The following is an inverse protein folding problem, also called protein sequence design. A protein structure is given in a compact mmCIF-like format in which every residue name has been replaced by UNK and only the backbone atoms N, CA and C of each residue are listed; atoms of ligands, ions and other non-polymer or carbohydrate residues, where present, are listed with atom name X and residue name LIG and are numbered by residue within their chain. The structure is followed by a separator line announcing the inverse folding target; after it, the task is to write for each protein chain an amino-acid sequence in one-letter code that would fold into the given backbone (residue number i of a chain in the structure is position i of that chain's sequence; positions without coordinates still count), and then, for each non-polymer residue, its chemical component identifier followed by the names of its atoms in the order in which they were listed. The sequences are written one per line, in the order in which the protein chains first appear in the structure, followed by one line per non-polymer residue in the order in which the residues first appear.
data_IF_056321386008
#
_entry.id   IF_056321386008
#
_cell.length_a   1.000
_cell.length_b   1.000
_cell.length_c   1.000
_cell.angle_alpha   90.00
_cell.angle_beta   90.00
_cell.angle_gamma   90.00
#
_symmetry.space_group_name_H-M   'P 1'
#
loop_
_entity.id
_entity.type
_entity.pdbx_description
1 polymer ?
#
# COMPACT_ATOMS: atom_id res chain seq x y z
N UNK A 1 -25.52 39.72 -52.73
CA UNK A 1 -24.75 39.01 -52.84
C UNK A 1 -23.26 39.39 -52.65
N UNK A 2 -22.77 39.60 -51.03
CA UNK A 2 -21.77 39.69 -50.74
C UNK A 2 -20.41 38.82 -50.95
N UNK A 3 -19.95 39.47 -51.96
CA UNK A 3 -18.73 37.85 -52.14
C UNK A 3 -17.33 37.81 -50.93
N UNK A 4 -17.86 36.74 -50.63
CA UNK A 4 -16.63 36.53 -49.54
C UNK A 4 -15.37 36.18 -49.86
N UNK A 5 -14.44 36.72 -49.18
CA UNK A 5 -13.09 36.96 -49.21
C UNK A 5 -12.40 35.91 -48.93
N UNK A 6 -11.85 35.71 -50.00
CA UNK A 6 -10.82 34.29 -49.60
C UNK A 6 -10.21 34.02 -48.20
N UNK A 7 -10.05 34.80 -47.47
CA UNK A 7 -8.95 34.96 -46.41
C UNK A 7 -10.60 34.32 -45.50
N UNK A 8 -12.00 34.46 -45.78
CA UNK A 8 -12.54 33.95 -44.83
C UNK A 8 -13.57 32.44 -45.07
N UNK A 9 -12.92 31.84 -46.49
CA UNK A 9 -13.22 30.97 -46.82
C UNK A 9 -12.02 29.74 -46.21
N UNK A 10 -10.65 30.62 -46.03
CA UNK A 10 -9.61 29.51 -45.85
C UNK A 10 -9.89 29.70 -44.03
N UNK A 11 -10.27 30.60 -43.24
CA UNK A 11 -10.09 30.58 -41.84
C UNK A 11 -11.21 29.62 -41.50
N UNK A 12 -12.15 29.60 -42.23
CA UNK A 12 -13.75 28.67 -42.19
C UNK A 12 -13.35 26.93 -42.33
N UNK A 13 -12.56 26.65 -43.56
CA UNK A 13 -11.75 25.45 -43.16
C UNK A 13 -10.65 24.80 -42.32
N UNK A 14 -9.68 26.19 -41.54
CA UNK A 14 -9.31 25.89 -40.45
C UNK A 14 -10.00 25.64 -38.94
N UNK A 15 -11.07 26.16 -38.96
CA UNK A 15 -11.69 26.28 -37.67
C UNK A 15 -12.68 24.70 -37.77
N UNK A 16 -13.11 24.08 -39.14
CA UNK A 16 -13.38 23.16 -39.35
C UNK A 16 -12.21 21.93 -38.87
N UNK A 17 -11.22 22.56 -39.54
CA UNK A 17 -10.15 21.08 -39.19
C UNK A 17 -10.15 21.15 -37.93
N UNK A 18 -10.03 21.92 -36.92
CA UNK A 18 -9.75 22.42 -35.74
C UNK A 18 -10.44 21.70 -34.84
N UNK A 19 -11.81 21.98 -34.92
CA UNK A 19 -13.17 21.03 -34.08
C UNK A 19 -13.10 19.63 -34.46
N UNK A 20 -12.25 19.43 -35.79
CA UNK A 20 -12.55 17.68 -36.08
C UNK A 20 -11.59 17.39 -35.25
N UNK A 21 -10.44 17.63 -35.10
CA UNK A 21 -9.17 17.31 -34.29
C UNK A 21 -9.35 17.45 -33.22
N UNK A 22 -9.79 18.54 -32.57
CA UNK A 22 -10.15 18.21 -31.21
C UNK A 22 -11.36 17.00 -30.78
N UNK A 23 -12.46 16.43 -31.31
CA UNK A 23 -13.05 16.16 -31.36
C UNK A 23 -12.97 14.60 -31.42
N UNK A 24 -11.84 14.14 -32.33
CA UNK A 24 -10.91 12.90 -32.73
C UNK A 24 -9.97 12.88 -31.03
N UNK A 25 -9.22 13.99 -30.66
CA UNK A 25 -8.83 14.15 -29.39
C UNK A 25 -9.46 13.40 -28.13
N UNK A 26 -11.06 14.39 -27.98
CA UNK A 26 -11.69 13.85 -26.94
C UNK A 26 -12.51 12.50 -27.12
N UNK A 27 -12.32 11.79 -28.48
CA UNK A 27 -12.73 10.24 -28.32
C UNK A 27 -11.68 9.36 -28.20
N UNK A 28 -10.48 9.86 -28.44
CA UNK A 28 -9.40 8.68 -28.21
C UNK A 28 -9.08 8.84 -27.05
N UNK A 29 -9.42 10.25 -25.94
CA UNK A 29 -8.81 10.27 -24.44
C UNK A 29 -10.24 9.52 -24.20
N UNK A 30 -11.11 9.58 -24.17
CA UNK A 30 -12.61 8.90 -23.93
C UNK A 30 -12.44 7.09 -24.17
N UNK A 31 -12.02 6.68 -25.38
CA UNK A 31 -11.71 5.42 -25.27
C UNK A 31 -10.32 4.83 -24.68
N UNK A 32 -9.52 5.96 -24.34
CA UNK A 32 -8.48 5.38 -23.72
C UNK A 32 -8.55 5.15 -22.38
N UNK A 33 -9.33 6.07 -21.87
CA UNK A 33 -9.79 6.13 -20.31
C UNK A 33 -10.74 4.82 -20.19
N UNK A 34 -11.87 4.40 -21.25
CA UNK A 34 -12.34 3.12 -20.73
C UNK A 34 -11.98 1.85 -21.46
N UNK A 35 -10.63 1.92 -21.78
CA UNK A 35 -10.17 1.06 -22.23
C UNK A 35 -8.94 0.58 -20.34
N UNK A 36 -8.58 1.83 -20.23
CA UNK A 36 -7.85 1.83 -18.68
C UNK A 36 -8.84 1.24 -17.91
N UNK A 37 -10.12 2.22 -17.46
CA UNK A 37 -11.13 1.17 -16.50
C UNK A 37 -11.70 -0.19 -16.75
N UNK A 38 -11.29 -0.57 -17.87
CA UNK A 38 -11.45 -1.59 -18.43
C UNK A 38 -10.37 -3.08 -18.34
N UNK A 39 -9.36 -2.38 -18.29
CA UNK A 39 -8.11 -3.09 -17.38
C UNK A 39 -8.06 -2.99 -16.14
N UNK A 40 -8.97 -2.05 -15.24
CA UNK A 40 -8.88 -2.08 -13.93
C UNK A 40 -9.64 -2.63 -13.41
N UNK A 41 -11.19 -3.13 -14.50
CA UNK A 41 -12.05 -4.11 -14.33
C UNK A 41 -11.79 -4.95 -14.76
N UNK A 42 -11.20 -5.65 -15.75
CA UNK A 42 -11.02 -7.25 -15.63
C UNK A 42 -10.05 -7.69 -15.17
N UNK A 43 -9.27 -6.86 -14.20
CA UNK A 43 -8.80 -7.25 -13.22
C UNK A 43 -9.44 -7.73 -11.42
N UNK A 44 -10.61 -7.74 -11.76
CA UNK A 44 -11.85 -8.04 -11.25
C UNK A 44 -12.25 -9.15 -12.04
N UNK A 45 -11.83 -10.89 -10.89
CA UNK A 45 -12.43 -11.50 -11.41
C UNK A 45 -14.24 -11.67 -11.80
N UNK A 46 -14.60 -12.09 -12.33
CA UNK A 46 -16.21 -12.33 -12.78
C UNK A 46 -16.53 -13.12 -11.45
N UNK A 47 -17.69 -13.05 -11.34
CA UNK A 47 -18.47 -13.56 -9.72
C UNK A 47 -18.87 -14.92 -9.83
N UNK A 48 -17.48 -15.80 -10.45
CA UNK A 48 -17.48 -16.97 -10.00
C UNK A 48 -18.10 -17.22 -8.52
N UNK A 49 -18.65 -18.19 -8.74
CA UNK A 49 -19.11 -18.61 -7.46
C UNK A 49 -17.78 -19.14 -6.72
N UNK A 50 -17.09 -17.77 -5.57
CA UNK A 50 -15.90 -18.61 -4.95
C UNK A 50 -16.02 -19.69 -4.19
N UNK A 51 -15.80 -20.76 -4.03
CA UNK A 51 -15.84 -21.42 -2.84
C UNK A 51 -14.55 -20.58 -2.27
N UNK A 52 -15.42 -20.51 -0.76
CA UNK A 52 -15.07 -19.87 0.23
C UNK A 52 -13.05 -20.07 0.45
N UNK A 53 -12.11 -19.55 -0.29
CA UNK A 53 -10.64 -19.47 0.00
C UNK A 53 -10.41 -19.38 1.49
N UNK A 54 -9.65 -20.15 2.24
CA UNK A 54 -9.21 -19.66 3.41
C UNK A 54 -8.34 -18.75 3.61
N UNK A 55 -8.40 -17.61 4.74
CA UNK A 55 -7.30 -16.63 4.05
C UNK A 55 -6.07 -16.97 4.28
N UNK A 56 -5.40 -16.08 4.33
CA UNK A 56 -3.26 -16.62 4.22
C UNK A 56 -3.45 -16.12 6.04
N UNK A 57 -3.32 -16.72 6.60
CA UNK A 57 -2.48 -16.84 7.71
C UNK A 57 -0.70 -16.18 7.96
N UNK A 58 -0.27 -15.44 8.64
CA UNK A 58 1.19 -15.04 8.46
C UNK A 58 1.63 -15.37 10.24
N UNK A 59 2.98 -15.75 10.10
CA UNK A 59 3.46 -15.85 11.78
C UNK A 59 4.83 -14.83 11.23
N UNK A 60 5.37 -14.81 12.17
CA UNK A 60 6.41 -14.05 12.33
C UNK A 60 7.65 -14.28 13.64
N UNK A 61 8.83 -13.87 13.04
CA UNK A 61 10.09 -14.55 13.96
C UNK A 61 10.79 -13.30 13.83
N UNK A 62 11.35 -12.91 15.35
CA UNK A 62 12.28 -11.78 15.06
C UNK A 62 14.01 -11.93 15.21
N UNK A 63 14.66 -11.96 14.54
CA UNK A 63 15.61 -12.21 14.24
C UNK A 63 16.96 -10.90 14.20
N UNK A 64 18.18 -10.90 14.12
CA UNK A 64 19.09 -10.14 14.53
C UNK A 64 18.57 -8.95 15.73
N UNK A 65 18.37 -9.23 16.52
CA UNK A 65 18.59 -8.85 17.73
C UNK A 65 16.86 -7.72 17.50
N UNK A 66 15.90 -8.73 17.16
CA UNK A 66 14.55 -7.84 16.65
C UNK A 66 14.76 -6.36 15.48
N UNK A 67 15.74 -6.29 15.00
CA UNK A 67 16.11 -5.79 13.95
C UNK A 67 15.62 -6.49 12.51
N UNK A 68 15.52 -7.48 12.51
CA UNK A 68 15.01 -8.28 11.18
C UNK A 68 13.58 -9.09 11.40
N UNK A 69 12.60 -8.80 11.33
CA UNK A 69 11.13 -9.97 11.19
C UNK A 69 10.66 -10.47 10.36
N UNK A 70 11.52 -11.52 10.22
CA UNK A 70 11.00 -12.56 8.96
C UNK A 70 9.60 -12.70 9.02
N UNK A 71 8.70 -12.79 7.79
CA UNK A 71 7.75 -13.45 7.90
C UNK A 71 7.23 -15.05 7.16
N UNK A 72 6.37 -15.74 7.59
CA UNK A 72 5.97 -16.95 6.37
C UNK A 72 4.52 -17.30 6.79
N UNK A 73 4.45 -18.08 6.08
CA UNK A 73 3.11 -18.91 6.09
C UNK A 73 3.16 -20.26 6.74
N UNK A 74 2.51 -20.39 7.92
CA UNK A 74 2.44 -21.46 8.56
C UNK A 74 1.97 -23.08 7.84
N UNK A 75 1.08 -22.44 6.66
CA UNK A 75 0.77 -23.49 5.59
C UNK A 75 2.19 -23.26 4.69
N UNK A 76 2.81 -24.57 4.47
CA UNK A 76 3.49 -24.49 3.45
C UNK A 76 3.63 -24.82 2.36
N UNK A 77 1.76 -25.00 1.81
CA UNK A 77 1.72 -25.21 0.22
C UNK A 77 1.16 -23.84 -0.11
N UNK A 78 1.33 -22.71 0.57
CA UNK A 78 0.81 -21.61 0.61
C UNK A 78 2.35 -20.38 0.74
N UNK A 79 2.79 -20.43 -0.83
CA UNK A 79 4.17 -19.83 -1.01
C UNK A 79 4.01 -18.45 -1.08
N UNK A 80 4.73 -17.79 -0.53
CA UNK A 80 4.74 -16.34 -0.54
C UNK A 80 5.70 -15.96 -2.07
N UNK A 81 5.23 -15.24 -2.37
CA UNK A 81 5.95 -14.79 -3.71
C UNK A 81 6.44 -13.03 -3.29
N UNK A 82 5.47 -12.40 -3.40
CA UNK A 82 6.08 -11.38 -2.76
C UNK A 82 5.18 -10.16 -1.95
N UNK A 83 5.51 -9.24 -1.45
CA UNK A 83 4.75 -8.44 -0.20
C UNK A 83 4.65 -6.96 -0.82
N UNK A 84 4.08 -6.66 0.24
CA UNK A 84 4.00 -5.03 -0.38
C UNK A 84 3.26 -4.34 1.02
N UNK A 85 4.24 -3.91 2.17
CA UNK A 85 4.31 -2.71 2.75
C UNK A 85 3.88 -1.46 2.76
N UNK A 86 2.76 -1.35 3.68
CA UNK A 86 2.38 0.08 4.06
C UNK A 86 2.35 0.69 5.36
N UNK A 87 2.72 1.70 5.46
CA UNK A 87 3.02 2.44 6.71
C UNK A 87 2.00 3.36 6.61
N UNK A 88 1.51 3.91 8.01
CA UNK A 88 0.56 5.35 7.99
C UNK A 88 0.86 6.17 7.45
N UNK A 89 0.60 7.17 6.86
CA UNK A 89 0.87 8.01 6.11
C UNK A 89 1.37 9.09 7.05
N UNK A 90 1.14 9.24 8.17
CA UNK A 90 1.77 10.63 9.40
C UNK A 90 2.84 10.04 9.68
N UNK A 91 3.68 8.94 9.32
CA UNK A 91 4.92 8.25 9.60
C UNK A 91 5.43 9.01 8.28
N UNK A 92 5.63 9.56 7.30
CA UNK A 92 5.58 9.51 5.74
C UNK A 92 7.16 8.96 5.32
N UNK A 93 6.47 7.13 5.83
CA UNK A 93 7.50 6.48 5.05
C UNK A 93 6.76 5.78 3.45
N UNK A 94 7.82 5.83 3.07
CA UNK A 94 7.18 4.80 1.54
C UNK A 94 6.85 3.68 1.50
N UNK A 95 6.38 2.94 0.69
CA UNK A 95 5.57 1.50 1.08
C UNK A 95 7.23 0.76 0.64
N UNK A 96 6.69 -0.55 1.19
CA UNK A 96 8.24 -1.20 0.62
C UNK A 96 7.49 -2.15 0.48
N UNK A 97 8.29 -3.22 -0.77
CA UNK A 97 8.29 -4.00 -1.54
C UNK A 97 9.34 -5.30 -1.52
N UNK A 98 8.97 -6.37 -1.02
CA UNK A 98 9.63 -7.62 -0.98
C UNK A 98 9.86 -8.43 -1.79
N UNK A 99 10.58 -9.25 -2.46
CA UNK A 99 10.09 -10.46 -3.53
C UNK A 99 11.15 -11.31 -3.10
N UNK A 100 10.90 -12.48 -3.13
CA UNK A 100 11.25 -13.89 -2.44
C UNK A 100 12.04 -13.88 -1.14
N UNK A 101 11.91 -12.83 -0.28
CA UNK A 101 12.33 -12.80 0.88
C UNK A 101 11.35 -12.27 2.09
N UNK A 102 10.42 -12.39 2.22
CA UNK A 102 8.85 -12.03 2.94
C UNK A 102 9.36 -11.53 3.69
N UNK A 103 9.67 -9.83 4.93
CA UNK A 103 10.45 -9.88 5.90
C UNK A 103 10.20 -8.23 6.19
N UNK A 104 10.43 -7.99 7.29
CA UNK A 104 10.03 -6.74 7.61
C UNK A 104 11.82 -6.03 8.69
N UNK A 105 12.17 -4.46 8.27
CA UNK A 105 13.40 -4.29 8.87
C UNK A 105 13.09 -3.12 9.99
N UNK A 106 13.62 -3.09 10.69
CA UNK A 106 13.37 -1.71 12.07
C UNK A 106 13.70 -0.35 10.94
N UNK A 107 15.32 -0.78 10.35
CA UNK A 107 15.31 0.11 9.84
C UNK A 107 14.49 1.11 8.87
N UNK A 108 13.52 0.41 8.00
CA UNK A 108 12.65 0.90 7.35
C UNK A 108 11.81 2.34 8.11
N UNK A 109 11.39 1.98 9.68
CA UNK A 109 10.68 2.61 10.25
C UNK A 109 10.95 3.43 11.08
N UNK A 110 12.46 3.35 11.84
CA UNK A 110 13.11 3.48 12.90
C UNK A 110 13.14 5.10 13.05
N UNK A 111 13.51 5.66 11.79
CA UNK A 111 13.89 6.81 11.73
C UNK A 111 12.71 7.61 11.86
N UNK A 112 11.66 7.13 11.55
CA UNK A 112 10.11 7.78 11.31
C UNK A 112 9.76 8.17 13.26
N UNK A 113 10.24 6.92 13.82
CA UNK A 113 9.45 6.34 14.83
C UNK A 113 10.25 7.22 15.86
N UNK A 114 11.94 6.78 15.86
CA UNK A 114 12.68 8.26 16.76
C UNK A 114 11.85 9.71 16.60
N UNK A 115 11.77 10.11 15.64
CA UNK A 115 10.87 11.54 15.32
C UNK A 115 9.35 12.10 16.45
N UNK A 116 8.88 10.90 17.21
CA UNK A 116 7.96 10.41 18.09
C UNK A 116 8.26 10.72 19.29
N UNK A 117 7.51 11.07 20.81
CA UNK A 117 7.98 11.14 21.57
C UNK A 117 7.82 9.33 21.87
N UNK A 118 9.04 9.22 22.70
CA UNK A 118 9.53 7.90 23.02
C UNK A 118 10.18 8.03 24.38
N UNK A 119 10.42 6.62 25.01
CA UNK A 119 11.19 6.69 26.13
C UNK A 119 11.99 4.87 25.75
N UNK A 120 12.94 4.55 26.15
CA UNK A 120 14.14 4.03 26.06
C UNK A 120 13.24 2.73 27.26
N UNK A 121 13.17 1.26 26.58
CA UNK A 121 13.11 0.34 27.06
C UNK A 121 11.26 0.15 27.16
N UNK A 122 10.59 0.98 26.88
CA UNK A 122 9.03 0.87 26.83
C UNK A 122 9.15 0.25 25.33
N UNK A 123 7.47 -0.64 25.32
CA UNK A 123 6.96 -1.14 24.28
C UNK A 123 6.43 0.05 23.44
N UNK A 124 5.93 -0.07 22.19
CA UNK A 124 5.73 0.16 21.43
C UNK A 124 4.69 -0.47 20.51
N UNK A 125 3.85 -0.08 19.27
CA UNK A 125 3.30 -0.51 18.51
C UNK A 125 3.14 0.26 17.40
N UNK A 126 3.46 -0.50 15.91
CA UNK A 126 3.45 -0.22 15.06
C UNK A 126 2.52 -0.89 13.75
N UNK A 127 0.99 -0.13 13.56
CA UNK A 127 0.33 -0.76 12.75
C UNK A 127 1.12 -0.54 11.39
N UNK A 128 0.69 -1.84 10.36
CA UNK A 128 1.29 -1.61 8.88
C UNK A 128 0.39 -2.90 8.14
N UNK A 129 -0.27 -2.41 7.12
CA UNK A 129 -0.92 -3.23 6.00
C UNK A 129 0.09 -4.18 5.20
N UNK A 130 -0.19 -5.39 4.99
CA UNK A 130 0.85 -6.09 3.93
C UNK A 130 -0.39 -6.75 3.10
N UNK A 131 0.09 -6.37 1.99
CA UNK A 131 -0.45 -6.80 0.63
C UNK A 131 0.68 -8.07 0.34
N UNK A 132 0.24 -9.57 0.11
CA UNK A 132 0.74 -10.51 -0.03
C UNK A 132 -0.03 -11.14 -1.42
N UNK A 133 1.38 -11.78 -2.30
CA UNK A 133 0.69 -12.46 -3.48
C UNK A 133 1.38 -14.01 -2.68
N UNK A 134 0.77 -14.76 -2.68
CA UNK A 134 1.07 -16.34 -2.52
C UNK A 134 0.69 -17.22 -4.12
N UNK A 135 1.45 -18.58 -3.93
CA UNK A 135 0.74 -19.43 -4.56
C UNK A 135 -0.15 -20.06 -3.59
N UNK A 136 -1.16 -20.79 -3.95
CA UNK A 136 -2.10 -22.02 -3.08
C UNK A 136 -2.59 -22.92 -3.85
N UNK A 137 -2.03 -23.80 -3.86
CA UNK A 137 -1.77 -24.87 -5.12
C UNK A 137 -1.76 -24.98 -6.27
N UNK A 138 -0.44 -23.90 -6.35
CA UNK A 138 -0.30 -23.52 -7.83
C UNK A 138 -1.02 -22.31 -8.55
N UNK A 139 -2.02 -22.05 -7.96
CA UNK A 139 -2.99 -20.63 -8.02
C UNK A 139 -2.41 -19.34 -7.38
N UNK A 140 -2.29 -18.87 -8.18
CA UNK A 140 -1.70 -17.01 -7.65
C UNK A 140 -2.65 -16.52 -7.37
N UNK A 141 -2.39 -16.28 -5.77
CA UNK A 141 -3.84 -15.22 -4.88
C UNK A 141 -3.23 -14.76 -4.67
N UNK A 142 -3.98 -13.63 -3.89
CA UNK A 142 -3.60 -12.30 -3.15
C UNK A 142 -4.56 -12.06 -2.10
N UNK A 143 -3.68 -11.43 -0.92
CA UNK A 143 -4.47 -11.42 0.37
C UNK A 143 -3.81 -10.26 0.79
N UNK A 144 -4.60 -9.46 1.69
CA UNK A 144 -4.57 -8.36 2.32
C UNK A 144 -4.63 -8.05 3.72
N UNK A 145 -3.95 -7.60 4.44
CA UNK A 145 -4.32 -7.72 5.98
C UNK A 145 -3.80 -6.07 6.60
N UNK A 146 -4.32 -5.63 8.04
CA UNK A 146 -3.70 -5.10 9.02
C UNK A 146 -3.23 -5.84 10.26
N UNK A 147 -1.87 -5.43 10.25
CA UNK A 147 -1.08 -6.04 11.58
C UNK A 147 -0.63 -4.93 12.48
N UNK A 148 -0.08 -5.25 13.97
CA UNK A 148 0.29 -4.66 14.97
C UNK A 148 1.57 -5.17 15.02
N UNK A 149 2.50 -4.37 14.50
CA UNK A 149 4.42 -5.03 15.02
C UNK A 149 4.64 -4.20 16.49
N UNK A 150 4.75 -5.40 17.57
CA UNK A 150 5.10 -4.65 18.68
C UNK A 150 6.68 -4.76 18.52
N UNK A 151 7.40 -4.27 19.42
CA UNK A 151 8.44 -3.19 19.41
C UNK A 151 8.71 -2.95 20.91
N UNK A 152 10.19 -3.19 21.19
CA UNK A 152 10.57 -2.26 22.25
C UNK A 152 11.46 -1.44 21.69
N UNK A 153 11.95 0.17 22.49
CA UNK A 153 12.91 0.79 22.46
C UNK A 153 14.07 -0.29 22.91
N UNK A 154 15.08 -0.01 21.99
CA UNK A 154 16.50 0.02 23.30
C UNK A 154 17.64 0.61 22.54
N UNK A 155 18.33 0.91 24.00
CA UNK A 155 19.14 1.97 23.81
C UNK A 155 20.38 1.80 23.16
N UNK A 156 20.92 2.65 22.18
CA UNK A 156 22.19 2.65 21.90
C UNK A 156 23.62 3.11 22.32
N UNK A 157 24.51 3.05 22.30
CA UNK A 157 25.76 3.54 22.75
C UNK A 157 25.89 5.08 22.32
N UNK A 158 25.91 4.93 21.02
CA UNK A 158 25.95 5.92 19.52
C UNK A 158 24.78 5.76 19.02
N UNK A 159 24.28 7.15 18.48
CA UNK A 159 23.48 7.01 17.49
C UNK A 159 21.62 7.29 18.43
N UNK A 160 21.17 7.08 17.98
CA UNK A 160 19.15 7.07 18.21
C UNK A 160 18.91 6.00 18.65
N UNK A 161 17.74 5.69 19.62
CA UNK A 161 17.35 4.33 20.07
C UNK A 161 16.60 3.84 18.51
N UNK A 162 16.77 2.70 18.98
CA UNK A 162 16.13 1.39 17.67
C UNK A 162 14.82 0.70 18.19
N UNK A 163 13.76 0.67 17.64
CA UNK A 163 12.79 -0.55 17.81
C UNK A 163 13.09 -1.31 17.58
N UNK A 164 13.55 -2.68 18.51
CA UNK A 164 13.70 -3.44 18.71
C UNK A 164 12.14 -4.18 18.45
N UNK A 165 11.68 -5.17 16.87
CA UNK A 165 10.65 -5.59 16.69
C UNK A 165 10.50 -7.47 17.66
N UNK A 166 9.35 -7.03 18.21
CA UNK A 166 9.73 -8.60 19.01
C UNK A 166 7.98 -9.92 17.88
N UNK A 167 7.49 -9.46 17.33
CA UNK A 167 6.54 -10.14 16.56
C UNK A 167 5.58 -8.95 16.22
N UNK A 168 4.54 -9.66 15.52
CA UNK A 168 3.53 -8.83 14.83
C UNK A 168 2.07 -9.83 14.85
N UNK A 169 0.81 -9.46 14.82
CA UNK A 169 -0.46 -9.52 15.58
C UNK A 169 -1.62 -9.20 14.31
N UNK A 170 -2.20 -10.22 14.04
CA UNK A 170 -3.36 -9.29 13.00
C UNK A 170 -4.33 -8.82 13.66
N UNK A 171 -4.41 -7.67 12.95
CA UNK A 171 -5.67 -6.86 13.62
C UNK A 171 -7.12 -6.62 13.19
N UNK A 172 -6.99 -6.77 11.76
CA UNK A 172 -7.85 -6.79 10.60
C UNK A 172 -7.59 -7.84 9.26
N UNK A 173 -8.33 -8.06 8.49
CA UNK A 173 -8.67 -8.29 7.10
C UNK A 173 -8.69 -7.20 6.63
N UNK A 174 -8.04 -7.57 5.09
CA UNK A 174 -8.60 -6.18 4.63
C UNK A 174 -9.24 -5.65 3.68
N UNK A 175 -9.23 -5.62 2.40
CA UNK A 175 -10.58 -4.92 1.74
C UNK A 175 -10.32 -2.79 1.41
N UNK A 176 -11.80 -2.60 0.93
CA UNK A 176 -11.72 -1.70 0.39
C UNK A 176 -10.93 -0.22 1.54
N UNK A 177 -10.35 0.76 1.43
CA UNK A 177 -9.70 1.63 1.47
C UNK A 177 -8.68 1.11 3.10
N UNK A 178 -7.92 -0.07 2.47
CA UNK A 178 -7.12 0.32 3.38
C UNK A 178 -5.91 0.78 4.39
N UNK A 179 -5.28 1.90 3.50
CA UNK A 179 -4.59 2.85 3.93
C UNK A 179 -5.27 3.50 4.90
N UNK A 180 -6.84 4.10 4.33
CA UNK A 180 -7.34 5.20 5.37
C UNK A 180 -7.37 3.96 6.51
N UNK A 181 -7.94 3.06 6.54
CA UNK A 181 -8.20 2.10 7.89
C UNK A 181 -6.95 1.95 8.50
N UNK A 182 -5.88 1.59 8.02
CA UNK A 182 -4.20 1.91 8.52
C UNK A 182 -4.08 3.09 9.24
N UNK A 183 -4.67 4.08 8.79
CA UNK A 183 -4.25 5.19 9.58
C UNK A 183 -5.07 5.74 10.63
N UNK A 184 -6.45 5.45 10.49
CA UNK A 184 -7.52 5.23 11.73
C UNK A 184 -6.26 4.41 12.79
N UNK A 185 -6.42 3.64 12.57
CA UNK A 185 -5.78 2.10 13.57
C UNK A 185 -4.48 2.98 14.21
N UNK A 186 -3.34 3.71 13.28
CA UNK A 186 -2.71 4.41 14.10
C UNK A 186 -3.11 5.75 14.50
N UNK A 187 -3.64 6.31 14.53
CA UNK A 187 -4.40 7.61 15.37
C UNK A 187 -4.90 7.12 16.29
N UNK A 188 -5.65 6.00 16.67
CA UNK A 188 -5.83 5.55 17.53
C UNK A 188 -5.27 4.78 18.62
N UNK A 189 -3.42 4.34 17.87
CA UNK A 189 -2.48 3.71 19.08
C UNK A 189 -1.80 4.40 19.20
N UNK A 190 -1.64 5.69 18.84
CA UNK A 190 -0.84 7.07 19.15
C UNK A 190 -1.05 7.30 20.80
N UNK A 191 0.49 7.38 21.66
CA UNK A 191 0.03 7.99 23.12
C UNK A 191 -0.47 8.98 22.70
N UNK A 192 -1.79 9.80 23.06
CA UNK A 192 -1.81 10.76 22.90
C UNK A 192 -1.11 11.93 23.77
N UNK A 193 -0.65 12.82 22.76
CA UNK A 193 0.09 13.90 24.06
C UNK A 193 -0.34 14.29 25.17
N UNK A 194 -0.31 14.18 26.36
CA UNK A 194 -1.15 14.36 27.53
C UNK A 194 -0.65 15.97 27.40
N UNK A 195 -1.70 16.69 26.72
CA UNK A 195 -1.52 17.95 27.01
C UNK A 195 -2.66 17.97 27.92
N UNK A 196 -2.24 18.66 29.45
CA UNK A 196 -3.61 19.27 30.22
C UNK A 196 -3.18 20.27 30.53
N UNK A 197 -4.18 21.13 30.82
CA UNK A 197 -4.57 22.39 30.60
C UNK A 197 -3.83 23.77 30.90
#
# INVERSE_FOLDING_TARGET
MADETPAQRRRRWLTIGETVGVLALLISAASFWDSHQQRVAERQPAPAVKAAVKPLMLNSFADDDGRLLTIASPNPDRVIQTQTILFPTALAIDKVDTVGSPRLESGWFAGALNKLPHTSGKAGRLPVAIVTQYLDDGIQREDSAIYDIGYRWRSRIIGSDVPAMEGMTLVSRGGAKLQARLDARWAKAQPVPQGSP
#
